data_IF_227470285612
#
_entry.id   IF_227470285612
#
_cell.length_a   1.000
_cell.length_b   1.000
_cell.length_c   1.000
_cell.angle_alpha   90.00
_cell.angle_beta   90.00
_cell.angle_gamma   90.00
#
_symmetry.space_group_name_H-M   'P 1'
#
loop_
_entity.id
_entity.type
_entity.pdbx_description
1 polymer ?
#
# COMPACT_ATOMS: atom_id res chain seq x y z
N UNK A 1 48.50 -44.44 -4.86
CA UNK A 1 48.51 -43.42 -5.90
C UNK A 1 46.81 -44.14 -6.35
N UNK A 2 46.15 -42.27 -6.90
CA UNK A 2 44.97 -42.31 -7.05
C UNK A 2 43.53 -42.78 -6.02
N UNK A 3 42.62 -41.63 -6.02
CA UNK A 3 41.05 -41.79 -6.06
C UNK A 3 40.59 -41.37 -4.76
N UNK A 4 39.60 -40.80 -4.48
CA UNK A 4 38.77 -39.78 -3.59
C UNK A 4 39.58 -38.82 -2.53
N UNK A 5 39.71 -37.77 -3.44
CA UNK A 5 39.84 -36.46 -2.49
C UNK A 5 39.40 -35.05 -3.22
N UNK A 6 37.82 -35.22 -4.04
CA UNK A 6 37.51 -34.03 -4.87
C UNK A 6 36.03 -34.05 -4.89
N UNK A 7 34.99 -34.37 -3.63
CA UNK A 7 33.67 -33.64 -3.80
C UNK A 7 33.62 -32.95 -1.93
N UNK A 8 33.67 -31.95 -1.86
CA UNK A 8 33.46 -31.24 -1.07
C UNK A 8 34.14 -29.53 -0.58
N UNK A 9 33.75 -29.17 -2.70
CA UNK A 9 33.51 -27.87 -3.12
C UNK A 9 32.85 -27.13 -4.11
N UNK A 10 31.93 -27.01 -3.77
CA UNK A 10 30.84 -26.92 -4.63
C UNK A 10 29.12 -26.80 -4.03
N UNK A 11 29.31 -26.59 -2.64
CA UNK A 11 27.69 -26.09 -1.85
C UNK A 11 27.67 -25.07 -1.22
N UNK A 12 28.54 -23.91 -1.33
CA UNK A 12 28.90 -23.17 -0.84
C UNK A 12 28.81 -21.89 -1.22
N UNK A 13 29.10 -21.66 -2.24
CA UNK A 13 28.67 -20.68 -3.29
C UNK A 13 27.13 -20.54 -4.08
N UNK A 14 26.18 -21.14 -3.35
CA UNK A 14 24.59 -20.83 -3.97
C UNK A 14 24.03 -20.04 -3.15
N UNK A 15 24.58 -19.33 -1.83
CA UNK A 15 23.86 -18.80 -0.82
C UNK A 15 23.98 -17.21 -0.46
N UNK A 16 24.21 -16.65 -1.58
CA UNK A 16 24.66 -15.39 -1.96
C UNK A 16 24.52 -14.40 -2.88
N UNK A 17 23.78 -15.24 -4.08
CA UNK A 17 23.00 -14.16 -5.12
C UNK A 17 22.32 -13.07 -4.15
N UNK A 18 22.76 -11.63 -4.34
CA UNK A 18 21.40 -10.61 -4.45
C UNK A 18 20.15 -11.16 -5.18
N UNK A 19 18.87 -10.85 -4.15
CA UNK A 19 17.79 -11.17 -5.12
C UNK A 19 17.78 -10.02 -6.35
N UNK A 20 17.73 -10.23 -7.24
CA UNK A 20 17.69 -9.67 -8.27
C UNK A 20 16.30 -8.39 -7.71
N UNK A 21 16.86 -7.17 -7.31
CA UNK A 21 16.39 -6.12 -7.34
C UNK A 21 15.36 -5.80 -8.93
N UNK A 22 14.92 -6.29 -8.66
CA UNK A 22 13.38 -5.82 -9.37
C UNK A 22 12.91 -4.19 -9.25
N UNK A 23 13.77 -3.01 -9.69
CA UNK A 23 13.34 -1.57 -9.07
C UNK A 23 12.04 -1.70 -9.95
N UNK A 24 10.73 -1.75 -9.41
CA UNK A 24 9.60 -0.80 -9.93
C UNK A 24 9.92 0.79 -9.73
N UNK A 25 10.16 1.06 -11.48
CA UNK A 25 9.73 2.70 -11.21
C UNK A 25 8.19 3.19 -11.24
N UNK A 26 8.42 3.49 -10.86
CA UNK A 26 7.25 4.54 -10.75
C UNK A 26 6.82 5.35 -11.81
N UNK A 27 6.09 5.16 -12.91
CA UNK A 27 6.03 6.67 -13.65
C UNK A 27 4.90 7.06 -13.65
N UNK A 28 4.63 8.20 -12.57
CA UNK A 28 3.19 8.72 -12.77
C UNK A 28 2.70 9.34 -14.04
N UNK A 29 3.30 9.28 -15.34
CA UNK A 29 3.00 9.93 -16.40
C UNK A 29 3.25 9.26 -17.48
N UNK A 30 3.10 7.41 -17.21
CA UNK A 30 2.60 6.57 -18.46
C UNK A 30 1.28 7.59 -19.67
N UNK A 31 1.75 8.68 -19.94
CA UNK A 31 0.81 9.39 -21.31
C UNK A 31 1.42 7.80 -22.29
N UNK A 32 0.59 8.55 -23.12
CA UNK A 32 -0.44 7.57 -24.34
C UNK A 32 0.98 6.65 -25.32
N UNK A 33 2.31 6.83 -25.13
CA UNK A 33 3.66 6.82 -26.35
C UNK A 33 4.24 5.78 -25.89
N UNK A 34 4.42 5.07 -25.03
CA UNK A 34 4.83 4.51 -24.22
C UNK A 34 4.75 3.15 -24.08
N UNK A 35 3.38 2.86 -23.81
CA UNK A 35 2.64 1.69 -23.38
C UNK A 35 1.98 0.70 -24.36
N UNK A 36 2.47 1.51 -25.63
CA UNK A 36 1.87 0.63 -26.76
C UNK A 36 3.22 -0.86 -27.71
N UNK A 37 3.97 -0.38 -26.88
CA UNK A 37 5.07 -1.69 -27.30
C UNK A 37 5.59 -2.60 -25.97
N UNK A 38 5.30 -3.13 -25.05
CA UNK A 38 4.89 -4.19 -24.59
C UNK A 38 4.00 -4.96 -24.52
N UNK A 39 4.43 -6.49 -25.06
CA UNK A 39 3.27 -7.59 -25.47
C UNK A 39 1.80 -7.80 -24.10
N UNK A 40 1.81 -7.21 -23.10
CA UNK A 40 1.46 -7.25 -22.35
C UNK A 40 0.83 -6.12 -21.41
N UNK A 41 0.41 -4.88 -22.81
CA UNK A 41 -0.33 -3.90 -22.79
C UNK A 41 -1.56 -3.80 -22.23
N UNK A 42 -2.25 -3.65 -20.89
CA UNK A 42 -3.05 -3.94 -20.43
C UNK A 42 -3.94 -3.27 -21.42
N UNK A 43 -5.37 -4.44 -21.59
CA UNK A 43 -6.72 -3.70 -22.71
C UNK A 43 -6.52 -2.72 -22.83
N UNK A 44 -6.70 -1.85 -23.65
CA UNK A 44 -7.27 -0.56 -23.78
C UNK A 44 -8.53 -0.51 -24.15
N UNK A 45 -9.15 0.25 -23.36
CA UNK A 45 -10.87 0.02 -23.79
C UNK A 45 -10.73 0.60 -25.53
N UNK A 46 -11.03 0.31 -26.07
CA UNK A 46 -10.92 0.57 -27.35
C UNK A 46 -12.77 0.92 -28.20
N UNK A 47 -12.97 2.63 -27.97
CA UNK A 47 -14.30 2.68 -28.08
C UNK A 47 -15.11 2.33 -29.51
N UNK A 48 -14.45 2.35 -30.47
CA UNK A 48 -14.43 1.52 -32.01
C UNK A 48 -15.03 0.19 -31.55
N UNK A 49 -14.92 -0.94 -30.52
CA UNK A 49 -15.52 -2.02 -30.30
C UNK A 49 -15.81 -2.41 -29.29
N UNK A 50 -15.70 -1.43 -28.09
CA UNK A 50 -16.47 -1.17 -26.93
C UNK A 50 -17.30 0.04 -26.75
N UNK A 51 -18.87 0.39 -26.83
CA UNK A 51 -19.51 1.36 -26.33
C UNK A 51 -19.52 2.11 -25.14
N UNK A 52 -18.56 0.77 -24.38
CA UNK A 52 -18.34 1.20 -22.69
C UNK A 52 -17.52 2.05 -22.33
N UNK A 53 -16.44 2.17 -23.87
CA UNK A 53 -14.99 3.08 -23.69
C UNK A 53 -15.81 4.51 -24.15
N UNK A 54 -15.15 5.21 -22.59
CA UNK A 54 -15.27 6.76 -22.73
C UNK A 54 -13.60 7.12 -23.56
N UNK A 55 -13.65 7.71 -24.41
CA UNK A 55 -12.65 9.35 -25.30
C UNK A 55 -11.02 8.99 -24.19
N UNK A 56 -10.57 8.67 -24.95
CA UNK A 56 -8.76 7.99 -24.42
C UNK A 56 -8.89 6.49 -23.78
N UNK A 57 -9.60 5.51 -24.40
CA UNK A 57 -9.12 4.34 -23.85
C UNK A 57 -9.79 3.58 -22.23
N UNK A 58 -10.51 4.88 -21.54
CA UNK A 58 -10.86 4.76 -20.49
C UNK A 58 -12.21 4.05 -20.30
N UNK A 59 -12.77 3.14 -19.29
CA UNK A 59 -13.48 1.95 -18.98
C UNK A 59 -14.79 2.88 -18.37
N UNK A 60 -16.24 2.75 -18.61
CA UNK A 60 -17.34 3.19 -17.81
C UNK A 60 -17.51 2.30 -16.54
N UNK A 61 -16.48 2.36 -15.80
CA UNK A 61 -15.68 1.96 -14.58
C UNK A 61 -17.65 1.87 -13.50
N UNK A 62 -17.59 1.10 -12.51
CA UNK A 62 -18.37 1.28 -11.69
C UNK A 62 -17.23 2.47 -10.97
N UNK A 63 -18.05 3.32 -10.64
CA UNK A 63 -17.76 4.80 -10.03
C UNK A 63 -17.92 4.55 -8.52
N UNK A 64 -16.62 3.63 -7.92
CA UNK A 64 -15.96 3.57 -6.61
C UNK A 64 -15.65 4.25 -5.70
N UNK A 65 -15.25 6.04 -6.77
CA UNK A 65 -14.67 7.23 -5.88
C UNK A 65 -13.85 6.67 -5.15
N UNK A 66 -12.94 5.58 -4.99
CA UNK A 66 -11.90 5.64 -4.11
C UNK A 66 -10.65 6.14 -4.05
N UNK A 67 -10.40 6.56 -5.06
CA UNK A 67 -9.12 7.08 -5.54
C UNK A 67 -8.77 8.76 -5.36
N UNK A 68 -10.02 9.33 -4.76
CA UNK A 68 -9.80 10.97 -4.41
C UNK A 68 -9.74 11.06 -2.65
N UNK A 69 -8.61 11.47 -2.40
CA UNK A 69 -8.42 12.00 -1.10
C UNK A 69 -9.94 12.49 -0.06
N UNK A 70 -9.99 12.43 1.14
CA UNK A 70 -11.58 12.72 1.70
C UNK A 70 -12.94 12.33 0.80
N UNK A 71 -12.56 11.43 -0.30
CA UNK A 71 -13.85 10.97 -1.18
C UNK A 71 -14.46 9.86 -0.38
N UNK A 72 -15.36 9.25 -0.35
CA UNK A 72 -16.33 8.23 -0.01
C UNK A 72 -15.64 7.00 0.38
N UNK A 73 -14.80 6.47 -0.14
CA UNK A 73 -14.04 5.47 -0.25
C UNK A 73 -12.56 5.60 1.45
N UNK A 74 -12.09 6.56 1.18
CA UNK A 74 -11.16 7.47 2.21
C UNK A 74 -12.07 7.34 3.22
N UNK A 75 -13.14 7.94 3.57
CA UNK A 75 -14.15 8.04 4.44
C UNK A 75 -15.11 7.12 4.98
N UNK A 76 -14.79 6.02 3.92
CA UNK A 76 -15.45 4.75 4.61
C UNK A 76 -14.24 4.13 5.32
N UNK A 77 -13.08 3.86 5.05
CA UNK A 77 -11.77 2.88 5.69
C UNK A 77 -11.60 3.85 6.82
N UNK A 78 -11.75 5.39 7.17
CA UNK A 78 -11.73 5.83 8.37
C UNK A 78 -13.23 5.76 9.43
N UNK A 79 -14.60 5.43 8.84
CA UNK A 79 -15.25 4.63 9.66
C UNK A 79 -15.57 3.28 9.60
N UNK A 80 -15.18 2.60 8.95
CA UNK A 80 -15.16 0.92 9.28
C UNK A 80 -14.13 0.29 9.46
N UNK A 81 -12.73 0.40 8.91
CA UNK A 81 -11.46 0.26 9.65
C UNK A 81 -11.73 0.12 11.14
N UNK A 82 -11.16 -0.91 12.13
CA UNK A 82 -10.77 -1.36 13.06
C UNK A 82 -9.50 -0.59 13.55
N UNK A 83 -8.92 0.61 14.50
CA UNK A 83 -7.87 0.41 14.68
C UNK A 83 -7.16 -0.33 15.87
N UNK A 84 -5.90 -0.68 15.78
CA UNK A 84 -5.12 -1.25 16.60
C UNK A 84 -4.12 -0.79 17.86
N UNK A 85 -4.34 -0.93 18.57
CA UNK A 85 -3.40 -0.45 20.14
C UNK A 85 -1.99 -0.15 19.63
N UNK A 86 -1.21 0.45 19.91
CA UNK A 86 0.51 0.30 19.68
C UNK A 86 1.00 1.08 20.85
N UNK A 87 2.39 1.07 20.97
CA UNK A 87 3.33 1.29 21.26
C UNK A 87 4.83 2.03 20.46
N UNK A 88 5.66 3.01 20.50
CA UNK A 88 6.80 3.25 19.83
C UNK A 88 8.05 3.58 21.10
N UNK A 89 8.81 3.34 20.15
CA UNK A 89 10.22 3.47 20.75
C UNK A 89 11.44 4.13 19.79
N UNK A 90 11.93 5.22 20.33
CA UNK A 90 13.10 6.27 19.00
C UNK A 90 14.27 5.29 19.52
N UNK A 91 14.91 5.04 18.64
CA UNK A 91 16.24 4.58 18.35
C UNK A 91 17.08 6.23 18.53
N UNK A 92 18.47 5.65 19.31
CA UNK A 92 19.56 6.85 19.59
C UNK A 92 20.58 6.06 19.22
N UNK A 93 21.25 5.43 18.75
CA UNK A 93 22.12 4.40 18.00
C UNK A 93 22.91 5.76 16.85
N UNK A 94 22.63 6.63 16.34
CA UNK A 94 22.78 7.01 15.27
C UNK A 94 22.74 6.39 13.95
N UNK A 95 22.07 5.01 14.04
CA UNK A 95 21.36 4.51 12.70
C UNK A 95 20.52 4.52 12.16
N UNK A 96 19.89 4.32 10.68
CA UNK A 96 19.17 4.13 10.01
C UNK A 96 19.01 2.87 9.51
N UNK A 97 17.43 2.64 8.75
CA UNK A 97 17.98 1.51 7.75
C UNK A 97 18.33 2.03 6.61
N UNK A 98 18.89 1.14 5.91
CA UNK A 98 20.11 1.51 4.54
C UNK A 98 18.64 1.75 3.07
N UNK A 99 17.32 1.17 3.33
CA UNK A 99 16.07 1.89 2.44
C UNK A 99 16.09 3.28 2.70
N UNK A 100 15.97 3.83 3.74
CA UNK A 100 15.89 5.20 4.83
C UNK A 100 16.53 6.06 4.11
N UNK A 101 17.83 5.20 4.27
CA UNK A 101 19.01 6.17 3.60
C UNK A 101 18.87 6.79 2.41
N UNK A 102 18.54 5.61 1.37
CA UNK A 102 18.98 5.39 0.06
C UNK A 102 17.85 6.91 -0.19
N UNK A 103 16.18 6.84 0.08
CA UNK A 103 15.60 7.11 -0.46
C UNK A 103 15.90 8.57 0.10
N UNK A 104 15.53 9.01 1.27
CA UNK A 104 15.71 9.99 1.58
C UNK A 104 16.81 11.11 1.56
N UNK A 105 18.33 10.42 1.82
CA UNK A 105 19.25 10.96 1.24
C UNK A 105 19.80 10.80 0.11
N UNK A 106 20.12 9.59 -0.65
CA UNK A 106 20.74 9.27 -2.06
C UNK A 106 19.87 10.04 -3.10
N UNK A 107 18.22 9.46 -2.97
CA UNK A 107 17.65 9.85 -4.23
C UNK A 107 16.70 11.15 -4.21
N UNK A 108 16.38 11.77 -2.85
CA UNK A 108 15.37 12.98 -2.63
C UNK A 108 16.21 13.72 -1.86
N UNK A 109 17.49 13.57 -1.65
CA UNK A 109 18.44 14.92 -1.14
C UNK A 109 18.34 15.10 0.15
N UNK A 110 17.45 14.81 1.23
CA UNK A 110 17.61 15.09 2.32
C UNK A 110 18.43 14.52 3.35
N UNK A 111 18.85 15.33 4.32
CA UNK A 111 19.82 15.11 5.62
C UNK A 111 19.53 13.97 5.83
N UNK A 112 20.77 13.20 6.17
CA UNK A 112 20.38 12.09 6.93
C UNK A 112 20.45 12.35 8.91
N UNK A 113 20.89 13.48 9.46
CA UNK A 113 20.04 14.19 10.58
C UNK A 113 19.31 14.52 10.60
N UNK A 114 18.60 14.66 10.34
CA UNK A 114 16.97 15.30 9.74
C UNK A 114 15.85 13.69 10.37
N UNK A 115 16.40 12.48 9.91
CA UNK A 115 15.31 11.58 9.75
C UNK A 115 15.47 10.97 11.71
N UNK A 116 14.17 11.09 11.99
CA UNK A 116 13.72 10.35 13.43
C UNK A 116 13.59 8.80 12.87
N UNK A 117 14.21 7.95 13.62
CA UNK A 117 13.42 6.64 13.42
C UNK A 117 13.04 6.12 14.44
N UNK A 118 11.83 5.29 14.49
CA UNK A 118 11.20 4.84 15.29
C UNK A 118 10.86 3.23 14.80
N UNK A 119 10.92 2.35 16.43
CA UNK A 119 9.80 1.51 16.40
C UNK A 119 8.84 1.28 16.81
N UNK A 120 7.58 0.80 15.88
CA UNK A 120 6.28 1.04 15.74
C UNK A 120 5.67 -0.25 16.35
N UNK A 121 4.93 -0.47 17.77
CA UNK A 121 5.26 -1.76 17.92
C UNK A 121 3.30 -2.07 18.15
N UNK A 122 2.85 -3.00 17.29
CA UNK A 122 0.93 -3.21 17.23
C UNK A 122 0.75 -4.36 18.26
N UNK A 123 -0.11 -4.16 19.03
CA UNK A 123 -1.02 -5.29 19.58
C UNK A 123 -1.40 -6.63 19.12
N UNK A 124 -1.67 -6.61 17.99
CA UNK A 124 -2.03 -7.75 16.85
C UNK A 124 -0.65 -8.33 16.03
N UNK A 125 0.79 -7.78 16.19
CA UNK A 125 1.69 -8.06 15.58
C UNK A 125 3.27 -7.77 16.57
N UNK A 126 3.34 -8.75 16.97
CA UNK A 126 4.73 -8.60 17.92
C UNK A 126 5.93 -7.91 17.51
N UNK A 127 6.54 -8.39 15.88
CA UNK A 127 7.35 -7.89 15.29
C UNK A 127 7.33 -6.30 14.68
N UNK A 128 8.38 -5.24 15.50
CA UNK A 128 7.58 -3.75 15.04
C UNK A 128 7.75 -3.68 14.06
N UNK A 129 7.25 -2.51 13.42
CA UNK A 129 7.48 -1.39 12.04
C UNK A 129 8.29 -0.36 12.26
N UNK A 130 9.24 -0.63 11.23
CA UNK A 130 10.24 0.55 11.37
C UNK A 130 9.53 1.57 10.79
N UNK A 131 9.76 2.64 11.41
CA UNK A 131 9.09 4.10 10.77
C UNK A 131 9.93 5.33 10.78
N UNK A 132 10.81 5.43 9.38
CA UNK A 132 11.30 6.73 9.20
C UNK A 132 10.56 8.26 8.99
N UNK A 133 10.81 8.83 9.89
CA UNK A 133 10.04 10.17 9.94
C UNK A 133 11.24 11.42 9.86
N UNK A 134 11.21 12.28 8.92
CA UNK A 134 12.01 12.88 8.55
C UNK A 134 11.37 14.06 9.45
N UNK A 135 11.90 15.12 10.11
CA UNK A 135 11.56 16.43 11.08
C UNK A 135 11.05 16.94 10.84
N UNK A 136 10.72 17.68 9.59
CA UNK A 136 9.68 18.14 8.75
C UNK A 136 8.38 17.81 8.37
N UNK A 137 8.01 16.59 8.68
CA UNK A 137 6.57 15.78 8.90
C UNK A 137 6.40 16.39 9.28
N UNK A 138 4.98 16.63 8.84
CA UNK A 138 3.73 17.57 9.34
C UNK A 138 3.06 16.12 10.75
N UNK A 139 2.94 15.18 10.91
CA UNK A 139 2.55 14.21 11.02
C UNK A 139 3.48 13.68 12.34
N UNK A 140 3.37 13.42 13.69
CA UNK A 140 3.97 13.18 14.25
C UNK A 140 3.98 11.66 14.23
N UNK A 141 5.11 10.67 14.72
CA UNK A 141 5.07 9.33 15.30
C UNK A 141 3.98 8.93 15.81
N UNK A 142 2.64 9.91 16.79
CA UNK A 142 1.84 9.66 17.68
C UNK A 142 0.85 9.11 16.32
N UNK A 143 1.11 10.26 15.79
CA UNK A 143 -0.10 10.59 14.73
C UNK A 143 -0.60 9.54 13.73
N UNK A 144 0.90 9.30 12.91
CA UNK A 144 1.18 8.19 12.13
C UNK A 144 0.92 6.52 12.54
N UNK A 145 1.07 6.15 13.60
CA UNK A 145 0.78 4.84 14.61
C UNK A 145 -0.59 4.92 14.57
N UNK A 146 -1.17 6.14 15.01
CA UNK A 146 -2.58 6.63 15.63
C UNK A 146 -3.83 6.63 14.83
N UNK A 147 -4.84 5.92 14.91
CA UNK A 147 -6.16 6.90 15.08
C UNK A 147 -5.91 6.84 16.56
N UNK A 148 -6.28 8.29 16.89
CA UNK A 148 -6.99 8.76 18.33
C UNK A 148 -8.18 8.95 18.58
N UNK A 149 -9.20 7.59 19.14
CA UNK A 149 -10.27 8.18 19.30
C UNK A 149 -10.61 9.07 20.22
N UNK A 150 -11.29 10.05 20.54
CA UNK A 150 -12.26 10.72 21.06
C UNK A 150 -13.17 9.59 21.66
N UNK A 151 -12.20 8.78 22.75
CA UNK A 151 -13.37 8.70 24.26
C UNK A 151 -13.22 9.61 24.96
N UNK A 152 -14.36 10.99 24.66
CA UNK A 152 -14.76 11.82 25.60
C UNK A 152 -16.49 10.67 25.51
N UNK A 153 -17.23 9.81 26.15
CA UNK A 153 -16.99 9.90 27.61
C UNK A 153 -17.91 8.65 28.37
N UNK A 154 -17.08 7.84 29.46
CA UNK A 154 -17.68 7.04 29.89
C UNK A 154 -18.25 8.21 31.07
N UNK A 155 -19.46 8.15 31.33
CA UNK A 155 -20.28 8.87 32.35
C UNK A 155 -21.06 10.05 32.21
N UNK A 156 -22.10 9.89 31.38
CA UNK A 156 -22.97 10.78 31.41
C UNK A 156 -24.50 10.11 30.12
N UNK A 157 -25.15 10.03 31.25
CA UNK A 157 -26.63 9.24 30.32
C UNK A 157 -27.38 10.18 29.57
N UNK A 158 -27.95 9.98 28.21
CA UNK A 158 -28.96 10.12 27.66
C UNK A 158 -28.56 11.94 27.17
N UNK A 159 -28.88 12.34 26.03
CA UNK A 159 -29.18 13.53 25.03
C UNK A 159 -27.93 13.91 24.14
N UNK A 160 -28.14 13.99 23.30
CA UNK A 160 -28.64 14.32 22.28
C UNK A 160 -28.60 14.03 20.91
N UNK A 161 -29.10 13.07 20.16
CA UNK A 161 -29.08 12.79 18.67
C UNK A 161 -29.14 14.31 18.15
N UNK A 162 -27.84 14.80 17.23
CA UNK A 162 -27.97 16.03 16.64
C UNK A 162 -27.31 17.27 16.79
N UNK A 163 -25.89 16.77 17.68
CA UNK A 163 -24.87 17.76 17.62
C UNK A 163 -23.73 17.38 16.20
N UNK A 164 -24.64 18.33 14.93
CA UNK A 164 -23.66 18.61 14.37
C UNK A 164 -21.84 18.84 14.54
N UNK A 165 -20.99 17.55 14.71
CA UNK A 165 -19.38 17.81 14.40
C UNK A 165 -19.43 18.19 13.47
N UNK A 166 -19.24 19.82 13.19
CA UNK A 166 -18.58 20.79 12.81
C UNK A 166 -17.42 21.29 13.62
N UNK A 167 -16.44 20.73 13.30
CA UNK A 167 -14.82 20.99 13.89
C UNK A 167 -13.93 20.24 13.16
N UNK A 168 -13.38 20.50 12.38
CA UNK A 168 -12.74 19.46 11.33
C UNK A 168 -11.09 19.17 11.99
N UNK A 169 -10.89 18.51 11.89
CA UNK A 169 -9.63 18.43 12.57
C UNK A 169 -8.77 17.16 11.74
N UNK A 170 -8.50 17.68 10.85
CA UNK A 170 -7.69 17.27 9.68
C UNK A 170 -6.50 16.11 9.63
N UNK A 171 -6.85 15.05 9.40
CA UNK A 171 -6.21 13.93 9.12
C UNK A 171 -5.38 12.93 9.96
N UNK A 172 -6.20 12.59 11.41
CA UNK A 172 -5.48 11.09 12.30
C UNK A 172 -5.14 9.97 11.18
N UNK A 173 -4.32 8.97 11.32
CA UNK A 173 -3.40 8.24 10.35
C UNK A 173 -3.52 7.05 10.50
N UNK A 174 -3.27 5.98 9.89
CA UNK A 174 -4.14 4.81 9.31
C UNK A 174 -3.00 3.16 9.52
N UNK A 175 -1.59 3.59 9.88
CA UNK A 175 -1.42 2.45 9.79
C UNK A 175 -1.92 1.27 10.57
N UNK A 176 -2.29 1.60 11.82
CA UNK A 176 -2.74 0.80 12.94
C UNK A 176 -4.33 0.53 12.35
N UNK A 177 -4.99 1.02 11.79
CA UNK A 177 -6.18 0.91 10.96
C UNK A 177 -5.92 -0.58 9.78
N UNK A 178 -5.04 -0.34 8.53
CA UNK A 178 -5.34 -1.53 7.77
C UNK A 178 -4.91 -2.96 8.56
N UNK A 179 -5.75 -3.85 7.87
CA UNK A 179 -5.47 -5.37 8.47
C UNK A 179 -4.28 -5.60 8.64
N UNK A 180 -3.85 -6.29 10.06
CA UNK A 180 -2.41 -6.79 10.50
C UNK A 180 -1.76 -7.74 9.31
N UNK A 181 -2.78 -8.61 8.52
CA UNK A 181 -2.57 -9.52 8.21
C UNK A 181 -1.96 -8.91 6.18
N UNK A 182 -1.95 -7.78 6.07
CA UNK A 182 -2.18 -6.86 4.70
C UNK A 182 -0.76 -5.73 5.05
N UNK A 183 -0.99 -5.83 6.86
CA UNK A 183 0.29 -4.63 7.09
C UNK A 183 1.70 -5.41 7.15
N UNK A 184 1.61 -6.60 7.64
CA UNK A 184 3.07 -7.34 7.75
C UNK A 184 3.50 -7.67 6.27
N UNK A 185 3.11 -7.31 4.73
CA UNK A 185 3.73 -7.03 3.64
C UNK A 185 4.81 -6.26 3.54
N UNK A 186 4.90 -5.24 4.79
CA UNK A 186 6.03 -3.74 5.15
C UNK A 186 6.27 -3.93 6.14
N UNK A 187 7.98 -3.67 6.03
CA UNK A 187 8.59 -3.70 6.98
C UNK A 187 8.65 -2.30 7.40
N UNK A 188 9.13 -1.42 6.39
CA UNK A 188 9.65 -0.04 7.03
C UNK A 188 8.24 1.01 6.14
N UNK A 189 8.35 2.45 6.93
CA UNK A 189 7.57 3.28 6.21
C UNK A 189 8.65 4.81 7.12
N UNK A 190 9.16 4.98 4.96
CA UNK A 190 9.23 6.35 5.18
C UNK A 190 8.48 7.59 4.97
N UNK A 191 8.52 8.99 5.65
CA UNK A 191 7.36 9.74 5.57
C UNK A 191 8.21 11.21 5.95
N UNK A 192 8.37 11.99 5.02
CA UNK A 192 8.80 13.00 4.65
C UNK A 192 8.49 14.27 5.01
N UNK A 193 8.30 15.11 4.78
CA UNK A 193 7.70 17.08 5.19
C UNK A 193 7.08 17.66 3.67
N UNK A 194 6.69 18.51 3.71
CA UNK A 194 5.83 19.02 3.02
C UNK A 194 6.58 20.25 2.72
N UNK A 195 7.47 20.99 2.37
CA UNK A 195 8.35 21.92 1.82
C UNK A 195 9.11 21.81 0.75
N UNK A 196 8.53 22.25 -0.06
CA UNK A 196 9.05 22.77 -1.94
C UNK A 196 10.16 23.92 -1.86
N UNK A 197 10.52 24.76 -0.52
CA UNK A 197 11.14 25.59 0.15
C UNK A 197 12.56 24.72 0.21
N UNK A 198 12.84 23.88 0.75
CA UNK A 198 13.99 22.43 1.41
C UNK A 198 14.21 21.73 -0.02
N UNK A 199 13.03 21.42 -0.78
CA UNK A 199 13.06 20.54 -1.93
C UNK A 199 12.81 20.92 -2.91
N UNK A 200 12.96 22.20 -3.64
CA UNK A 200 11.92 22.24 -4.89
C UNK A 200 12.10 21.99 -6.00
N UNK A 201 13.01 20.44 -6.01
CA UNK A 201 12.28 19.34 -7.34
C UNK A 201 11.83 17.87 -6.91
N UNK A 202 11.36 18.25 -5.08
CA UNK A 202 9.97 17.47 -4.66
C UNK A 202 8.69 17.48 -4.68
N UNK A 203 7.97 16.55 -5.83
CA UNK A 203 7.03 16.78 -6.20
C UNK A 203 5.66 16.36 -4.91
N UNK A 204 6.18 15.40 -4.41
CA UNK A 204 5.22 14.44 -3.43
C UNK A 204 4.57 13.67 -4.22
N UNK A 205 4.60 11.89 -3.41
CA UNK A 205 4.30 10.87 -3.95
C UNK A 205 3.87 9.79 -3.34
N UNK A 206 3.35 8.74 -2.79
CA UNK A 206 3.21 7.53 -2.02
C UNK A 206 3.95 6.49 -3.21
N UNK A 207 4.66 5.38 -2.71
CA UNK A 207 5.34 4.70 -3.46
C UNK A 207 5.57 3.28 -2.88
N UNK A 208 4.79 2.49 -3.14
CA UNK A 208 5.97 1.09 -2.61
C UNK A 208 7.26 0.65 -3.38
N UNK A 209 7.97 0.52 -2.25
CA UNK A 209 9.71 0.45 -2.68
C UNK A 209 9.97 -0.80 -2.63
N UNK A 210 10.44 -1.51 -3.09
CA UNK A 210 10.32 -3.15 -3.59
C UNK A 210 10.31 -4.15 -2.70
N UNK A 211 9.36 -4.88 -2.55
CA UNK A 211 8.78 -5.79 -1.57
C UNK A 211 8.86 -5.51 0.06
N UNK A 212 8.79 -4.63 -0.09
CA UNK A 212 8.37 -3.99 2.16
C UNK A 212 8.75 -2.90 2.21
N UNK A 213 8.62 -1.66 1.51
CA UNK A 213 8.99 -0.28 1.94
C UNK A 213 7.38 0.57 1.31
N UNK A 214 7.37 0.96 2.48
CA UNK A 214 6.15 2.20 1.91
C UNK A 214 6.87 3.78 2.19
N UNK A 215 6.94 4.38 0.87
CA UNK A 215 7.50 5.83 1.14
C UNK A 215 6.07 6.55 1.15
N UNK A 216 5.80 7.20 1.91
CA UNK A 216 5.21 8.52 2.13
C UNK A 216 5.26 9.85 1.83
N UNK A 217 5.85 10.50 0.12
CA UNK A 217 6.12 11.76 0.57
C UNK A 217 4.76 12.78 1.05
N UNK A 218 5.11 14.00 0.90
CA UNK A 218 3.85 14.80 0.85
C UNK A 218 2.36 14.59 1.07
N UNK A 219 2.33 14.21 2.28
CA UNK A 219 1.10 14.03 2.24
C UNK A 219 0.74 14.11 4.05
N UNK A 220 -0.06 15.70 3.89
CA UNK A 220 -1.29 16.09 4.53
C UNK A 220 -2.51 15.26 4.68
N UNK A 221 -2.56 14.60 3.64
CA UNK A 221 -4.17 13.98 3.36
C UNK A 221 -4.09 12.45 2.91
N UNK A 222 -2.86 11.92 2.22
CA UNK A 222 -3.04 10.78 1.56
C UNK A 222 -3.20 9.29 2.27
N UNK A 223 -3.00 9.54 3.38
CA UNK A 223 -2.73 8.53 4.06
C UNK A 223 -3.51 6.89 4.45
N UNK A 224 -4.64 7.22 3.69
CA UNK A 224 -5.76 6.13 3.75
C UNK A 224 -5.39 5.16 3.04
N UNK A 225 -6.45 6.21 1.67
CA UNK A 225 -6.82 5.49 0.71
C UNK A 225 -5.41 5.02 -0.11
N UNK A 226 -4.71 5.71 -0.28
CA UNK A 226 -3.43 5.67 -1.36
C UNK A 226 -2.64 4.27 0.02
N UNK A 227 -2.66 4.67 1.34
CA UNK A 227 -1.75 3.36 1.72
C UNK A 227 -2.48 2.31 1.76
N UNK A 228 -3.40 1.90 1.74
CA UNK A 228 -4.56 0.83 0.41
C UNK A 228 -3.56 0.14 -0.64
N UNK A 229 -3.84 1.32 -1.27
CA UNK A 229 -3.05 1.14 -2.34
C UNK A 229 -1.52 0.85 -2.38
N UNK A 230 -0.84 1.42 -1.74
CA UNK A 230 0.64 0.99 -1.83
C UNK A 230 1.05 -0.45 -1.09
N UNK A 231 0.26 -0.75 -0.28
CA UNK A 231 0.07 -2.01 0.61
C UNK A 231 -0.12 -2.62 -0.11
N UNK A 232 -1.35 -3.02 -0.83
CA UNK A 232 -1.64 -3.67 -2.32
C UNK A 232 -0.49 -4.48 -2.98
N UNK A 233 0.46 -3.04 -3.18
CA UNK A 233 1.15 -3.73 -4.12
C UNK A 233 2.18 -4.60 -3.28
N UNK A 234 2.79 -4.13 -2.35
CA UNK A 234 3.32 -4.79 -1.11
C UNK A 234 2.73 -6.09 -1.11
N UNK A 235 1.75 -6.54 -1.05
CA UNK A 235 0.96 -7.57 -0.87
C UNK A 235 1.27 -8.58 -2.46
N UNK A 236 0.85 -7.75 -3.71
CA UNK A 236 0.58 -8.28 -4.24
C UNK A 236 2.23 -9.22 -4.87
N UNK A 237 2.89 -8.45 -4.53
CA UNK A 237 4.70 -8.33 -4.86
C UNK A 237 5.21 -9.93 -3.98
N UNK A 238 4.29 -9.93 -3.14
CA UNK A 238 4.91 -11.04 -1.81
C UNK A 238 4.16 -12.28 -1.19
N UNK A 239 3.06 -11.29 -0.28
CA UNK A 239 2.03 -12.32 0.06
C UNK A 239 1.02 -13.12 -0.72
N UNK A 240 0.84 -12.98 -2.02
CA UNK A 240 0.06 -13.06 -3.12
C UNK A 240 0.88 -13.85 -3.96
N UNK A 241 2.20 -13.30 -4.05
CA UNK A 241 3.36 -14.17 -5.22
C UNK A 241 2.96 -15.44 -4.90
N UNK A 242 3.25 -15.82 -6.32
CA UNK A 242 3.58 -17.13 -6.79
C UNK A 242 4.68 -17.64 -6.35
N UNK A 243 5.25 -16.95 -6.09
CA UNK A 243 6.59 -17.53 -5.63
C UNK A 243 8.14 -16.79 -7.40
N UNK A 244 9.66 -16.91 -7.23
CA UNK A 244 10.01 -16.43 -8.37
C UNK A 244 10.48 -15.47 -8.33
N UNK A 245 10.12 -13.77 -7.63
CA UNK A 245 10.44 -12.85 -7.85
C UNK A 245 9.06 -12.28 -8.71
N UNK A 246 8.46 -12.40 -8.76
CA UNK A 246 7.37 -12.62 -9.72
C UNK A 246 6.17 -12.15 -9.05
N UNK A 247 5.48 -11.15 -9.67
CA UNK A 247 3.87 -10.44 -8.44
C UNK A 247 2.65 -11.52 -8.91
N UNK A 248 2.32 -11.68 -8.33
CA UNK A 248 0.45 -12.05 -9.18
C UNK A 248 -0.23 -11.70 -10.09
N UNK A 249 0.01 -9.99 -9.95
CA UNK A 249 -0.71 -9.34 -11.10
C UNK A 249 0.36 -9.72 -12.24
N UNK A 250 1.25 -9.51 -12.48
CA UNK A 250 2.03 -10.22 -13.50
C UNK A 250 1.40 -11.70 -14.38
N UNK A 251 0.94 -12.59 -13.59
CA UNK A 251 0.69 -13.52 -14.22
C UNK A 251 -0.44 -14.01 -15.24
N UNK A 252 -0.60 -14.92 -15.64
CA UNK A 252 -1.47 -15.36 -16.42
C UNK A 252 -2.96 -15.69 -16.10
N UNK A 253 -2.87 -15.94 -14.93
CA UNK A 253 -4.03 -15.48 -14.18
C UNK A 253 -4.40 -14.54 -13.95
N UNK A 254 -3.90 -13.56 -12.88
CA UNK A 254 -4.76 -11.95 -13.30
C UNK A 254 -5.07 -11.88 -14.62
N UNK A 255 -3.99 -11.56 -15.63
CA UNK A 255 -4.35 -11.19 -17.19
C UNK A 255 -5.85 -12.05 -17.20
N UNK A 256 -6.19 -13.11 -16.98
CA UNK A 256 -7.30 -14.15 -17.55
C UNK A 256 -8.31 -13.66 -16.93
N UNK A 257 -8.31 -12.84 -15.68
CA UNK A 257 -8.99 -12.21 -14.95
C UNK A 257 -9.72 -11.02 -15.18
N UNK A 258 -8.67 -10.31 -15.37
CA UNK A 258 -9.15 -8.81 -15.95
C UNK A 258 -9.72 -8.52 -17.87
N UNK A 259 -9.42 -9.83 -18.58
CA UNK A 259 -9.90 -10.00 -19.81
C UNK A 259 -11.04 -10.23 -19.74
N UNK A 260 -11.60 -11.66 -18.70
CA UNK A 260 -13.42 -11.95 -18.57
C UNK A 260 -14.09 -11.28 -17.81
N UNK A 261 -13.38 -10.00 -17.28
CA UNK A 261 -14.36 -8.63 -16.47
C UNK A 261 -14.46 -8.02 -18.06
N UNK A 262 -13.45 -7.91 -18.71
CA UNK A 262 -13.48 -6.37 -19.48
C UNK A 262 -13.53 -4.96 -19.50
N UNK A 263 -13.04 -4.80 -17.68
CA UNK A 263 -12.78 -3.77 -17.07
C UNK A 263 -11.96 -3.85 -15.88
N UNK A 264 -11.37 -2.58 -15.75
CA UNK A 264 -10.75 -1.77 -14.85
C UNK A 264 -11.43 -1.76 -13.30
N UNK A 265 -11.06 -1.95 -12.61
CA UNK A 265 -11.54 -1.50 -11.29
C UNK A 265 -11.51 0.01 -11.06
N UNK A 266 -10.90 0.92 -11.89
CA UNK A 266 -10.74 2.23 -11.30
C UNK A 266 -9.72 2.94 -12.76
N UNK A 267 -9.79 4.01 -12.95
CA UNK A 267 -9.36 4.55 -14.14
C UNK A 267 -7.85 4.86 -13.86
N UNK A 268 -7.74 4.08 -12.41
CA UNK A 268 -5.94 4.67 -12.34
C UNK A 268 -5.47 2.98 -12.48
N UNK A 269 -6.46 2.00 -12.08
CA UNK A 269 -5.92 0.41 -12.19
C UNK A 269 -5.73 0.50 -13.98
N UNK A 270 -6.24 0.74 -14.32
CA UNK A 270 -6.44 1.00 -15.94
C UNK A 270 -5.08 0.99 -16.76
N UNK A 271 -4.55 1.94 -15.64
CA UNK A 271 -3.03 2.17 -17.11
C UNK A 271 -1.93 1.01 -16.80
N UNK A 272 -2.24 -0.34 -15.86
CA UNK A 272 -1.40 -1.83 -15.95
C UNK A 272 -2.41 -2.49 -14.82
N UNK A 273 -1.47 -4.04 -15.22
CA UNK A 273 -2.17 -4.76 -14.49
C UNK A 273 -1.28 -4.96 -12.40
N UNK A 274 -0.55 -4.42 -12.88
CA UNK A 274 -0.01 -3.86 -11.09
C UNK A 274 -0.95 -2.90 -10.17
N UNK A 275 -1.29 -1.67 -10.62
CA UNK A 275 -2.13 -0.43 -10.89
C UNK A 275 -3.19 -1.44 -10.44
N UNK A 276 -3.80 -1.88 -11.45
CA UNK A 276 -4.99 -2.82 -11.37
C UNK A 276 -5.58 -3.43 -10.34
N UNK A 277 -4.48 -4.76 -9.69
CA UNK A 277 -4.31 -5.26 -8.72
C UNK A 277 -4.47 -4.64 -7.27
N UNK A 278 -3.51 -3.60 -7.36
CA UNK A 278 -4.03 -2.60 -5.93
C UNK A 278 -5.25 -1.94 -5.50
N UNK A 279 -5.70 -1.24 -7.19
CA UNK A 279 -6.99 -1.36 -6.98
C UNK A 279 -8.08 -1.77 -6.59
N UNK A 280 -8.07 -3.06 -7.09
CA UNK A 280 -8.72 -4.39 -7.19
C UNK A 280 -8.70 -4.09 -5.41
N UNK A 281 -7.49 -4.38 -4.56
CA UNK A 281 -7.27 -4.42 -3.36
C UNK A 281 -8.31 -3.90 -2.33
N UNK A 282 -8.29 -2.29 -3.05
CA UNK A 282 -9.31 -0.89 -2.46
C UNK A 282 -10.13 -2.09 -2.83
N UNK A 283 -11.19 -2.42 -3.33
CA UNK A 283 -12.23 -2.64 -3.61
C UNK A 283 -12.77 -3.89 -2.65
N UNK A 284 -12.12 -4.92 -2.67
CA UNK A 284 -11.84 -5.64 -1.84
C UNK A 284 -11.92 -5.78 -0.61
N UNK A 285 -11.33 -4.31 0.15
CA UNK A 285 -11.67 -4.03 1.16
C UNK A 285 -12.73 -3.34 2.13
N UNK A 286 -13.15 -2.51 0.70
CA UNK A 286 -14.48 -1.96 1.01
C UNK A 286 -15.69 -2.55 1.04
N UNK A 287 -15.73 -3.96 0.08
CA UNK A 287 -16.43 -5.17 0.19
C UNK A 287 -16.27 -5.83 1.70
N UNK A 288 -14.86 -6.09 2.29
CA UNK A 288 -14.90 -6.62 3.47
C UNK A 288 -15.64 -5.91 4.43
N UNK A 289 -15.34 -4.36 4.89
CA UNK A 289 -15.62 -3.50 6.10
C UNK A 289 -16.99 -2.70 6.04
N UNK A 290 -17.03 -2.24 4.88
CA UNK A 290 -18.70 -1.98 4.44
C UNK A 290 -19.74 -2.77 5.13
N UNK A 291 -20.96 -2.47 5.74
CA UNK A 291 -21.54 -3.42 6.06
C UNK A 291 -22.85 -3.07 4.60
N UNK A 292 -22.74 -4.62 4.50
CA UNK A 292 -23.56 -4.58 2.75
C UNK A 292 -22.27 -4.79 1.82
N UNK A 293 -21.31 -4.52 1.72
CA UNK A 293 -20.17 -4.41 0.78
C UNK A 293 -20.13 -3.64 0.04
N UNK A 294 -19.58 -3.48 -1.22
CA UNK A 294 -19.77 -2.61 -1.96
C UNK A 294 -20.96 -2.04 -2.74
N UNK A 295 -22.29 -3.24 -2.48
CA UNK A 295 -23.13 -2.47 -3.05
C UNK A 295 -24.19 -1.39 -2.07
N UNK A 296 -23.63 -1.87 -0.88
CA UNK A 296 -24.22 -0.87 -0.06
C UNK A 296 -23.33 0.48 -0.16
N UNK A 297 -21.86 0.25 -0.38
CA UNK A 297 -20.80 1.31 -0.45
C UNK A 297 -20.96 2.12 -1.78
N UNK A 298 -21.77 1.62 -2.52
CA UNK A 298 -22.17 1.91 -3.79
C UNK A 298 -23.55 2.91 -4.10
N UNK A 299 -24.43 2.64 -2.70
CA UNK A 299 -25.51 3.16 -2.85
C UNK A 299 -26.92 2.43 -3.60
N UNK A 300 -26.62 1.08 -3.56
CA UNK A 300 -27.56 -0.22 -4.26
C UNK A 300 -27.40 0.30 -5.38
N UNK A 301 -26.90 1.46 -6.50
CA UNK A 301 -27.54 1.74 -7.52
C UNK A 301 -26.28 1.42 -8.73
N UNK A 302 -25.25 0.69 -7.96
CA UNK A 302 -23.95 0.52 -9.29
C UNK A 302 -24.35 -0.73 -10.07
N UNK A 303 -25.00 -0.56 -10.95
CA UNK A 303 -25.11 -2.22 -11.70
C UNK A 303 -24.03 -2.38 -12.18
N UNK A 304 -22.38 -1.63 -11.94
CA UNK A 304 -21.60 -2.30 -13.05
C UNK A 304 -20.92 -3.02 -12.05
N UNK A 305 -20.92 -2.80 -10.53
CA UNK A 305 -20.26 -3.88 -10.21
C UNK A 305 -19.93 -5.54 -10.50
N UNK A 306 -20.80 -5.88 -11.34
CA UNK A 306 -20.59 -7.30 -12.10
C UNK A 306 -19.49 -7.36 -12.90
N UNK A 307 -19.04 -6.40 -13.58
CA UNK A 307 -18.10 -5.99 -14.57
C UNK A 307 -16.82 -6.34 -14.20
N UNK A 308 -16.62 -6.17 -12.34
CA UNK A 308 -15.37 -6.51 -12.17
C UNK A 308 -15.05 -7.85 -11.25
N UNK A 309 -16.18 -8.89 -11.27
CA UNK A 309 -16.60 -9.68 -11.11
C UNK A 309 -15.12 -10.61 -10.91
N UNK A 310 -14.95 -10.75 -11.30
CA UNK A 310 -13.58 -12.16 -12.25
C UNK A 310 -12.37 -11.62 -11.26
N UNK A 311 -11.76 -10.40 -11.32
CA UNK A 311 -11.00 -9.86 -10.95
C UNK A 311 -11.11 -9.70 -8.65
N UNK A 312 -12.21 -9.32 -8.92
CA UNK A 312 -12.17 -9.47 -7.62
C UNK A 312 -12.40 -11.13 -6.96
N UNK A 313 -12.85 -11.84 -7.24
CA UNK A 313 -13.06 -13.67 -7.06
C UNK A 313 -11.25 -13.41 -7.20
N UNK A 314 -10.45 -13.42 -8.65
CA UNK A 314 -9.09 -14.20 -8.53
C UNK A 314 -8.55 -13.34 -7.38
N UNK A 315 -8.84 -11.89 -7.07
CA UNK A 315 -7.89 -11.25 -5.92
C UNK A 315 -8.43 -12.09 -4.36
N UNK A 316 -9.38 -11.94 -4.07
CA UNK A 316 -9.75 -12.66 -3.19
C UNK A 316 -9.58 -14.29 -2.68
N UNK A 317 -9.52 -14.99 -3.87
CA UNK A 317 -9.00 -16.30 -3.63
C UNK A 317 -6.98 -16.49 -3.44
N UNK A 318 -6.43 -15.23 -3.70
CA UNK A 318 -5.04 -15.29 -3.41
C UNK A 318 -4.82 -14.24 -2.09
N UNK A 319 -5.56 -13.46 -1.94
CA UNK A 319 -4.78 -12.35 -1.19
C UNK A 319 -6.14 -11.67 -0.31
N UNK A 320 -6.67 -12.08 -0.63
CA UNK A 320 -8.85 -11.94 0.74
C UNK A 320 -8.48 -11.87 1.79
N UNK A 321 -7.67 -12.79 2.18
CA UNK A 321 -7.56 -13.35 3.78
C UNK A 321 -6.58 -12.19 4.52
N UNK A 322 -5.35 -11.60 3.53
CA UNK A 322 -5.09 -9.98 3.89
C UNK A 322 -5.47 -9.41 4.07
N UNK A 323 -6.66 -9.20 4.09
CA UNK A 323 -7.89 -7.52 3.30
C UNK A 323 -8.90 -7.78 4.57
N UNK A 324 -8.79 -8.65 5.39
CA UNK A 324 -9.39 -8.96 6.72
C UNK A 324 -9.33 -8.32 7.76
N UNK A 325 -10.52 -7.61 8.52
CA UNK A 325 -9.35 -7.33 9.60
C UNK A 325 -9.45 -7.70 11.00
N UNK A 326 -9.24 -7.75 11.94
CA UNK A 326 -8.80 -8.74 12.78
C UNK A 326 -7.10 -9.57 12.76
N UNK A 327 -7.11 -10.14 13.66
CA UNK A 327 -6.81 -11.47 13.21
C UNK A 327 -5.00 -10.88 14.31
N UNK A 328 -3.83 -12.33 14.06
CA UNK A 328 -2.93 -11.79 14.29
C UNK A 328 -1.75 -12.15 12.88
N UNK A 329 -0.45 -11.17 13.10
CA UNK A 329 0.51 -11.04 12.40
C UNK A 329 0.74 -12.18 11.96
N UNK A 330 1.08 -13.00 11.32
CA UNK A 330 1.72 -14.59 10.74
C UNK A 330 3.45 -14.13 10.55
N UNK A 331 4.14 -14.52 12.03
CA UNK A 331 5.47 -14.04 11.84
C UNK A 331 6.32 -15.02 10.58
N UNK A 332 6.23 -16.27 9.78
CA UNK A 332 5.90 -16.85 8.89
C UNK A 332 6.09 -15.85 7.44
N UNK A 333 5.42 -15.14 7.51
CA UNK A 333 5.01 -13.83 6.66
C UNK A 333 5.53 -12.79 6.11
N UNK A 334 5.74 -12.33 7.80
CA UNK A 334 5.76 -11.18 8.10
C UNK A 334 7.50 -10.58 7.84
N UNK A 335 7.57 -9.52 6.62
CA UNK A 335 8.71 -9.32 6.41
C UNK A 335 9.70 -8.93 7.54
N UNK A 336 11.00 -9.44 7.24
CA UNK A 336 11.92 -9.30 8.22
C UNK A 336 12.18 -7.87 8.79
N UNK A 337 12.94 -7.68 9.53
CA UNK A 337 13.31 -6.05 9.87
C UNK A 337 14.35 -5.98 9.17
N UNK A 338 14.87 -4.38 8.70
CA UNK A 338 15.41 -4.04 7.83
C UNK A 338 16.89 -4.41 8.79
N UNK A 339 17.85 -4.96 7.82
CA UNK A 339 18.94 -5.50 8.14
C UNK A 339 20.16 -4.96 8.65
N UNK A 340 20.11 -4.46 7.19
CA UNK A 340 21.38 -3.16 6.74
C UNK A 340 21.28 -2.12 7.34
N UNK A 341 21.91 -1.48 8.26
CA UNK A 341 21.87 -0.68 8.98
C UNK A 341 23.04 0.73 8.32
N UNK A 342 23.38 1.72 8.67
CA UNK A 342 23.77 2.71 8.05
C UNK A 342 23.89 3.81 8.79
N UNK A 343 24.75 4.76 8.96
CA UNK A 343 25.25 5.82 10.21
C UNK A 343 24.36 6.83 9.60
N UNK A 344 23.95 7.86 10.30
CA UNK A 344 23.61 9.01 9.66
C UNK A 344 24.30 10.23 9.75
N UNK A 345 25.39 9.96 10.67
CA UNK A 345 26.57 10.75 10.61
C UNK A 345 27.93 10.95 9.37
#
# INVERSE_FOLDING_TARGET
>A
MAVFKTLLIALAAAANAPAAVVAFQHDPRATNTGLAKRADAYPFCNPATNPNCIAGGKYLVPILEFSSENGPGDLAYQQYLPASPWTFSKWTNGLMPERCYYWGVTADKWKATDFLVYNVTYTDCATPFVVCRHQKSTKSIGQLASVRDIMLASSLGQFVQNVFILTNPLGWQQIGKLPVRMRQASSIYIVYGDLNTDNPNYGGYMATLAGDGVVVGRSVAYFSTSLVHETGHAVDSTLASPGGGKPFSGTAAWAAAVKADGFAVSAYGAGSYVEDFAEAGRAVLLDTVVPGGLAAFTGGKNANLTQIAAQLKAFKAVAGTFYTPGGKCDLAKKFPFPTKLVKRE
#
